data_IF_887939542650
#
_entry.id   IF_887939542650
#
_cell.length_a   1.000
_cell.length_b   1.000
_cell.length_c   1.000
_cell.angle_alpha   90.00
_cell.angle_beta   90.00
_cell.angle_gamma   90.00
#
_symmetry.space_group_name_H-M   'P 1'
#
loop_
_entity.id
_entity.type
_entity.pdbx_description
1 polymer ?
#
# COMPACT_ATOMS: atom_id res chain seq x y z
N UNK A 1 23.60 -13.25 -4.40
CA UNK A 1 23.19 -13.47 -3.82
C UNK A 1 22.45 -13.70 -4.16
N UNK A 2 22.36 -13.64 -4.04
CA UNK A 2 21.18 -13.57 -4.05
C UNK A 2 20.58 -13.76 -3.32
N UNK A 3 20.86 -14.50 -3.54
CA UNK A 3 20.54 -14.75 -2.73
C UNK A 3 19.57 -14.78 -2.38
N UNK A 4 19.16 -15.81 -2.33
CA UNK A 4 18.07 -15.84 -1.24
C UNK A 4 17.88 -14.63 -1.32
N UNK A 5 17.99 -13.52 -1.56
CA UNK A 5 18.21 -12.14 -1.15
C UNK A 5 16.46 -12.65 -0.54
N UNK A 6 15.50 -12.49 -0.98
CA UNK A 6 14.47 -12.57 -0.35
C UNK A 6 14.19 -13.28 1.14
N UNK A 7 15.11 -14.66 1.37
CA UNK A 7 15.07 -15.13 2.38
C UNK A 7 15.73 -14.87 3.44
N UNK A 8 16.70 -13.83 3.53
CA UNK A 8 17.70 -13.32 4.64
C UNK A 8 17.49 -11.87 3.80
N UNK A 9 16.63 -11.00 5.02
CA UNK A 9 16.63 -10.36 5.20
C UNK A 9 17.90 -9.69 5.74
N UNK A 10 19.50 -8.87 5.90
CA UNK A 10 19.74 -8.05 6.71
C UNK A 10 18.82 -7.09 6.82
N UNK A 11 18.40 -6.88 7.83
CA UNK A 11 17.38 -5.46 8.37
C UNK A 11 17.53 -4.27 7.57
N UNK A 12 19.06 -4.31 8.49
CA UNK A 12 19.17 -3.09 7.95
C UNK A 12 20.00 -2.30 6.48
N UNK A 13 19.79 -3.39 5.87
CA UNK A 13 20.58 -3.51 4.65
C UNK A 13 19.55 -3.12 3.46
N UNK A 14 18.72 -3.29 3.52
CA UNK A 14 17.02 -2.73 2.40
C UNK A 14 17.75 -1.83 1.70
N UNK A 15 17.52 -1.92 0.42
CA UNK A 15 17.43 -0.10 -0.18
C UNK A 15 15.74 0.47 -0.18
N UNK A 16 16.03 1.50 0.20
CA UNK A 16 14.88 2.36 0.26
C UNK A 16 14.96 3.01 -1.83
N UNK A 17 13.54 2.60 -2.07
CA UNK A 17 13.43 3.09 -3.57
C UNK A 17 12.96 4.77 -3.59
N UNK A 18 12.85 5.59 -2.07
CA UNK A 18 12.13 6.91 -2.10
C UNK A 18 12.98 7.19 -0.65
N UNK A 19 12.39 8.13 -0.90
CA UNK A 19 12.47 9.20 0.76
C UNK A 19 11.26 9.20 1.66
N UNK A 20 11.30 9.49 2.83
CA UNK A 20 9.89 9.88 3.33
C UNK A 20 8.90 10.40 2.64
N UNK A 21 9.72 12.00 2.24
CA UNK A 21 8.91 12.60 1.56
C UNK A 21 8.45 12.53 0.35
N UNK A 22 9.33 11.83 -0.54
CA UNK A 22 9.21 11.56 -1.73
C UNK A 22 7.52 10.10 -1.35
N UNK A 23 7.77 9.81 -1.11
CA UNK A 23 6.74 9.06 -0.55
C UNK A 23 5.19 9.59 -0.19
N UNK A 24 5.39 10.60 1.01
CA UNK A 24 4.38 11.26 0.90
C UNK A 24 3.76 12.05 -0.10
N UNK A 25 4.66 12.25 -1.29
CA UNK A 25 4.00 12.81 -2.34
C UNK A 25 3.70 12.32 -3.17
N UNK A 26 4.09 10.63 -3.44
CA UNK A 26 3.42 9.69 -4.31
C UNK A 26 2.22 9.48 -3.45
N UNK A 27 2.30 8.92 -2.65
CA UNK A 27 0.76 9.11 -1.45
C UNK A 27 -0.18 10.05 -2.30
N UNK A 28 0.02 10.77 -1.92
CA UNK A 28 -0.60 12.30 -2.05
C UNK A 28 -1.65 12.13 -3.62
N UNK A 29 -0.54 11.73 -4.84
CA UNK A 29 -0.59 11.82 -5.61
C UNK A 29 -1.90 10.53 -6.36
N UNK A 30 -1.31 9.08 -5.74
CA UNK A 30 -2.59 7.99 -5.70
C UNK A 30 -3.42 8.32 -5.24
N UNK A 31 -3.62 8.92 -3.88
CA UNK A 31 -4.86 9.55 -3.35
C UNK A 31 -6.19 10.12 -4.35
N UNK A 32 -4.92 11.04 -5.12
CA UNK A 32 -6.24 11.80 -5.96
C UNK A 32 -6.38 11.01 -7.54
N UNK A 33 -5.99 10.21 -7.65
CA UNK A 33 -6.05 9.16 -8.52
C UNK A 33 -7.24 8.33 -8.02
N UNK A 34 -7.26 7.45 -6.98
CA UNK A 34 -8.39 6.54 -6.52
C UNK A 34 -9.24 7.72 -6.17
N UNK A 35 -9.59 8.60 -5.62
CA UNK A 35 -10.45 9.54 -5.47
C UNK A 35 -11.15 9.97 -6.61
N UNK A 36 -10.77 9.88 -7.59
CA UNK A 36 -11.28 10.59 -9.09
C UNK A 36 -12.14 9.15 -9.52
N UNK A 37 -12.17 8.10 -9.65
CA UNK A 37 -12.77 6.99 -9.55
C UNK A 37 -13.40 6.43 -8.50
N UNK A 38 -13.26 7.03 -7.44
CA UNK A 38 -14.15 5.91 -6.24
C UNK A 38 -15.17 6.87 -6.01
N UNK A 39 -14.50 8.47 -5.61
CA UNK A 39 -15.51 9.50 -5.36
C UNK A 39 -15.69 9.99 -4.17
N UNK A 40 -14.80 9.52 -3.32
CA UNK A 40 -14.79 9.54 -1.74
C UNK A 40 -13.46 9.99 -1.56
N UNK A 41 -12.75 10.93 -0.86
CA UNK A 41 -11.67 11.50 -0.72
C UNK A 41 -11.62 10.71 1.47
N UNK A 42 -10.12 10.27 1.52
CA UNK A 42 -10.07 10.09 3.19
C UNK A 42 -10.28 11.48 3.92
N UNK A 43 -11.09 11.27 4.95
CA UNK A 43 -11.23 12.42 6.22
C UNK A 43 -10.01 12.80 6.66
N UNK A 44 -8.80 11.96 6.87
CA UNK A 44 -7.31 11.89 7.40
C UNK A 44 -6.30 10.86 6.90
N UNK A 45 -5.10 11.29 6.89
CA UNK A 45 -3.96 10.72 6.29
C UNK A 45 -2.88 10.40 7.19
N UNK A 46 -2.80 9.50 7.40
CA UNK A 46 -1.52 9.10 8.27
C UNK A 46 -0.47 8.41 8.19
N UNK A 47 0.88 8.40 7.99
CA UNK A 47 1.92 7.76 7.54
C UNK A 47 2.62 7.40 9.02
N UNK A 48 3.16 6.24 9.11
CA UNK A 48 3.48 5.24 10.79
C UNK A 48 3.97 4.08 10.47
N UNK A 49 4.84 3.84 11.39
CA UNK A 49 5.44 2.26 11.19
C UNK A 49 3.95 1.78 11.54
N UNK A 50 4.15 0.38 10.75
CA UNK A 50 3.30 -1.28 11.05
C UNK A 50 3.58 -2.27 10.77
N UNK A 51 3.36 -3.00 11.89
CA UNK A 51 4.20 -4.62 12.25
C UNK A 51 3.74 -5.41 11.22
N UNK A 52 2.16 -4.89 11.14
CA UNK A 52 1.40 -6.32 10.20
C UNK A 52 0.70 -6.19 8.67
N UNK A 53 0.64 -5.03 8.93
CA UNK A 53 -0.12 -4.66 7.80
C UNK A 53 0.49 -3.26 6.64
N UNK A 54 -0.08 -3.13 5.40
CA UNK A 54 0.54 -1.75 4.32
C UNK A 54 0.16 -1.06 4.74
N UNK A 55 -1.41 -0.84 5.23
CA UNK A 55 -2.38 0.23 5.01
C UNK A 55 -3.76 -0.02 6.02
N UNK A 56 -4.59 0.62 6.13
CA UNK A 56 -5.55 0.40 6.72
C UNK A 56 -6.35 1.87 6.66
N UNK A 57 -8.04 1.63 7.00
CA UNK A 57 -9.16 2.47 6.98
C UNK A 57 -9.77 2.34 7.74
N UNK A 58 -9.49 2.71 8.51
CA UNK A 58 -11.34 3.02 9.81
C UNK A 58 -12.52 3.32 9.28
N UNK A 59 -13.52 3.09 10.27
CA UNK A 59 -15.03 3.67 9.99
C UNK A 59 -15.08 5.34 10.05
N UNK A 60 -13.83 6.10 10.83
CA UNK A 60 -13.86 7.58 10.84
C UNK A 60 -13.56 7.78 9.11
N UNK A 61 -13.12 7.24 8.42
CA UNK A 61 -12.43 7.50 6.88
C UNK A 61 -11.20 7.91 7.14
N UNK A 62 -10.68 6.95 8.18
CA UNK A 62 -8.86 7.95 8.31
C UNK A 62 -8.59 6.23 7.92
N UNK A 63 -7.29 7.12 7.09
CA UNK A 63 -6.72 5.94 6.16
C UNK A 63 -5.17 6.14 7.09
N UNK A 64 -4.35 4.60 7.50
CA UNK A 64 -2.73 4.73 7.95
C UNK A 64 -2.33 3.93 6.66
N UNK A 65 -0.88 4.24 6.43
CA UNK A 65 0.19 3.64 5.62
C UNK A 65 1.27 3.73 6.45
N UNK A 66 1.81 2.34 5.89
CA UNK A 66 3.00 2.28 6.73
C UNK A 66 4.08 2.75 5.85
N UNK A 67 5.19 3.43 7.08
CA UNK A 67 6.40 3.83 6.53
C UNK A 67 7.36 3.12 5.67
N UNK A 68 6.87 1.62 5.74
CA UNK A 68 7.49 0.86 4.97
C UNK A 68 7.38 0.74 3.34
N UNK A 69 6.45 1.47 2.69
CA UNK A 69 6.29 1.53 1.49
C UNK A 69 7.24 2.35 0.51
N UNK A 70 8.08 2.75 1.52
CA UNK A 70 9.59 3.34 1.04
C UNK A 70 10.21 2.64 0.12
N UNK A 71 10.26 0.68 0.71
CA UNK A 71 10.80 0.27 -0.03
C UNK A 71 10.18 -1.01 -0.91
N UNK A 72 8.57 -0.63 -1.54
CA UNK A 72 7.97 -1.26 -2.68
C UNK A 72 8.36 -0.33 -4.03
N UNK A 73 8.27 -1.00 -5.31
CA UNK A 73 8.09 -0.16 -6.52
C UNK A 73 6.60 0.30 -6.46
N UNK A 74 6.59 1.74 -7.01
CA UNK A 74 5.45 2.59 -7.26
C UNK A 74 4.30 2.18 -7.47
N UNK A 75 4.01 1.21 -8.43
CA UNK A 75 3.08 0.74 -8.60
C UNK A 75 2.25 0.02 -7.56
N UNK A 76 3.12 -0.74 -6.88
CA UNK A 76 2.55 -1.57 -5.36
C UNK A 76 2.18 -0.62 -4.08
N UNK A 77 3.08 0.61 -3.80
CA UNK A 77 2.57 1.62 -3.26
C UNK A 77 1.10 2.34 -3.73
N UNK A 78 0.68 2.69 -4.94
CA UNK A 78 -0.41 3.21 -5.78
C UNK A 78 -1.38 2.06 -5.29
N UNK A 79 -1.09 0.64 -5.39
CA UNK A 79 -2.20 -0.23 -5.64
C UNK A 79 -2.73 -0.08 -3.72
N UNK A 80 -1.86 -0.37 -2.94
CA UNK A 80 -2.27 -0.32 -1.52
C UNK A 80 -2.60 1.17 -1.18
N UNK A 81 -2.76 2.39 -1.44
CA UNK A 81 -3.10 3.31 -1.19
C UNK A 81 -4.75 3.11 -2.24
N UNK A 82 -4.81 3.00 -3.09
CA UNK A 82 -6.06 3.00 -3.97
C UNK A 82 -7.22 1.66 -3.21
N UNK A 83 -6.59 0.58 -2.99
CA UNK A 83 -7.35 -0.32 -2.09
C UNK A 83 -7.99 -0.36 -0.48
N UNK A 84 -6.77 1.07 -0.09
CA UNK A 84 -7.55 1.73 1.22
C UNK A 84 -8.56 2.68 0.87
N UNK A 85 -8.58 3.45 -0.22
CA UNK A 85 -9.09 4.45 -0.43
C UNK A 85 -10.72 3.47 -1.14
N UNK A 86 -10.53 2.42 -1.63
CA UNK A 86 -11.90 1.81 -1.88
C UNK A 86 -12.58 1.25 -0.61
N UNK A 87 -11.99 1.15 0.73
CA UNK A 87 -12.70 0.81 1.95
C UNK A 87 -13.12 2.28 2.48
N UNK A 88 -13.12 3.37 1.54
CA UNK A 88 -13.72 4.48 2.08
C UNK A 88 -15.27 4.21 1.84
N UNK A 89 -15.57 3.67 0.52
CA UNK A 89 -16.81 3.15 -0.29
C UNK A 89 -17.16 1.95 0.80
N UNK A 90 -16.85 1.03 -0.02
CA UNK A 90 -16.87 -0.72 0.82
C UNK A 90 -16.04 -1.24 1.70
N UNK A 91 -16.44 -1.64 2.75
CA UNK A 91 -15.94 -2.25 4.22
C UNK A 91 -15.25 -3.60 3.62
N UNK A 92 -16.38 -5.03 3.19
CA UNK A 92 -16.28 -5.88 3.16
C UNK A 92 -15.61 -6.30 1.58
N UNK A 93 -14.57 -7.47 1.43
CA UNK A 93 -13.93 -7.13 0.09
C UNK A 93 -14.50 -8.28 -0.49
N UNK A 94 -15.55 -7.99 -1.14
CA UNK A 94 -16.38 -8.89 -2.04
C UNK A 94 -16.16 -8.72 -3.41
N UNK A 95 -17.31 -8.86 -4.07
CA UNK A 95 -17.30 -8.90 -5.39
C UNK A 95 -17.35 -7.25 -5.61
N UNK A 96 -18.00 -6.69 -4.96
CA UNK A 96 -18.22 -4.99 -5.06
C UNK A 96 -16.67 -4.46 -5.01
N UNK A 97 -16.24 -4.64 -4.01
CA UNK A 97 -14.92 -3.72 -3.64
C UNK A 97 -13.74 -4.80 -4.87
N UNK A 98 -13.66 -5.89 -4.91
CA UNK A 98 -13.06 -6.11 -6.52
C UNK A 98 -13.12 -5.15 -7.19
N UNK A 99 -13.91 -5.10 -8.09
CA UNK A 99 -14.57 -4.41 -9.13
C UNK A 99 -13.84 -3.16 -9.10
N UNK A 100 -14.33 -2.52 -7.70
CA UNK A 100 -13.38 -1.17 -7.40
C UNK A 100 -12.18 -1.45 -7.82
N UNK A 101 -11.02 -2.03 -7.10
CA UNK A 101 -10.10 -2.08 -7.08
C UNK A 101 -9.27 -1.91 -8.83
N UNK A 102 -10.25 -2.67 -9.20
CA UNK A 102 -10.20 -3.27 -10.80
C UNK A 102 -10.02 -2.03 -11.68
N UNK A 103 -10.72 -1.23 -11.52
CA UNK A 103 -11.18 0.03 -11.97
C UNK A 103 -9.50 0.83 -12.14
N UNK A 104 -8.64 0.24 -11.36
CA UNK A 104 -7.33 1.04 -11.38
C UNK A 104 -6.59 0.19 -12.00
N UNK A 105 -6.78 -1.15 -11.28
CA UNK A 105 -5.56 -2.04 -11.15
C UNK A 105 -6.10 -3.43 -11.70
N UNK A 106 -6.55 -3.74 -12.82
CA UNK A 106 -7.12 -4.81 -13.67
C UNK A 106 -6.12 -5.81 -13.29
N UNK A 107 -4.66 -5.88 -12.94
CA UNK A 107 -3.81 -6.39 -12.65
C UNK A 107 -3.76 -6.94 -11.44
N UNK A 108 -5.01 -6.82 -10.35
CA UNK A 108 -5.11 -6.89 -9.07
C UNK A 108 -4.39 -8.37 -8.78
N UNK A 109 -4.40 -9.47 -9.35
CA UNK A 109 -4.20 -11.02 -9.03
C UNK A 109 -2.66 -10.74 -9.02
N UNK A 110 -2.13 -10.31 -9.80
CA UNK A 110 -0.43 -9.59 -9.67
C UNK A 110 -0.06 -9.25 -8.94
N UNK A 111 -0.66 -8.07 -8.19
CA UNK A 111 -0.39 -7.20 -7.27
C UNK A 111 -0.55 -7.97 -6.36
N UNK A 112 -1.53 -8.71 -5.60
CA UNK A 112 -1.55 -9.23 -4.62
C UNK A 112 -0.40 -10.20 -4.55
N UNK A 113 -0.39 -10.83 -5.08
CA UNK A 113 1.04 -12.13 -5.42
C UNK A 113 1.93 -11.45 -4.68
N UNK A 114 2.81 -10.35 -5.58
CA UNK A 114 3.55 -9.39 -5.26
C UNK A 114 3.71 -8.92 -3.81
N UNK A 115 2.74 -8.27 -3.23
CA UNK A 115 2.40 -8.23 -1.90
C UNK A 115 2.64 -8.98 -1.05
N UNK A 116 1.93 -10.38 -1.38
CA UNK A 116 2.24 -11.55 -0.50
C UNK A 116 4.14 -11.81 -0.65
N UNK A 117 4.63 -12.05 -1.68
CA UNK A 117 6.49 -12.10 -2.11
C UNK A 117 6.36 -11.00 -0.62
N UNK A 118 6.19 -9.66 -1.20
CA UNK A 118 6.76 -8.69 0.07
C UNK A 118 6.58 -8.90 1.26
N UNK A 119 5.87 -9.62 1.54
CA UNK A 119 5.46 -9.79 3.67
C UNK A 119 6.76 -9.63 4.22
N UNK A 120 7.56 -10.42 4.15
CA UNK A 120 8.84 -10.58 5.08
C UNK A 120 9.19 -9.23 5.56
N UNK A 121 8.74 -7.37 4.44
CA UNK A 121 9.58 -6.82 4.83
C UNK A 121 9.00 -6.13 5.83
N UNK A 122 7.49 -6.20 6.20
CA UNK A 122 6.58 -5.75 7.18
C UNK A 122 7.71 -6.61 8.74
N UNK A 123 7.72 -7.23 8.69
CA UNK A 123 8.61 -8.16 9.73
C UNK A 123 10.01 -7.59 9.96
N UNK A 124 10.47 -6.62 9.35
CA UNK A 124 12.34 -6.05 9.47
C UNK A 124 11.95 -5.63 10.38
N UNK A 125 13.25 -5.78 11.38
CA UNK A 125 13.72 -4.41 12.33
C UNK A 125 14.57 -3.30 11.54
N UNK A 126 13.54 -2.39 11.57
CA UNK A 126 14.42 -1.30 9.87
C UNK A 126 15.05 0.10 11.16
#
# INVERSE_FOLDING_TARGET
MPRRLLKIYPTVDLPKLRSLQELRILIRTCIQQSEAVIGKAPAGLRLKPMKSQWGSCNSAGIIALNTRLMFLPERLVAYIVHHEVVHLKIHAHDRSFRQAVELLFPDRVQLDKQLHAAAPILRQKI
#
